data_IF_963733100979
#
_entry.id   IF_963733100979
#
_cell.length_a   1.000
_cell.length_b   1.000
_cell.length_c   1.000
_cell.angle_alpha   90.00
_cell.angle_beta   90.00
_cell.angle_gamma   90.00
#
_symmetry.space_group_name_H-M   'P 1'
#
loop_
_entity.id
_entity.type
_entity.pdbx_description
1 polymer ?
#
# COMPACT_ATOMS: atom_id res chain seq x y z
N UNK A 1 9.27 32.72 -61.98
CA UNK A 1 7.84 32.68 -61.71
C UNK A 1 7.85 31.78 -60.79
N UNK A 2 8.05 31.26 -59.90
CA UNK A 2 7.94 30.35 -58.82
C UNK A 2 6.53 30.11 -57.90
N UNK A 3 5.85 29.06 -58.85
CA UNK A 3 4.23 28.42 -58.62
C UNK A 3 4.56 27.59 -57.02
N UNK A 4 3.68 28.71 -56.49
CA UNK A 4 3.13 27.99 -55.03
C UNK A 4 2.13 26.46 -55.20
N UNK A 5 2.48 25.84 -54.94
CA UNK A 5 2.05 24.49 -55.13
C UNK A 5 1.01 24.65 -53.66
N UNK A 6 -0.30 24.67 -53.62
CA UNK A 6 -1.42 24.60 -52.60
C UNK A 6 -1.22 23.37 -52.22
N UNK A 7 -1.08 23.13 -50.59
CA UNK A 7 -0.94 22.01 -49.96
C UNK A 7 -1.85 21.13 -50.05
N UNK A 8 -1.88 20.06 -50.03
CA UNK A 8 -2.57 18.66 -51.02
C UNK A 8 -3.57 18.91 -49.77
N UNK A 9 -4.84 18.35 -50.04
CA UNK A 9 -6.01 18.36 -48.58
C UNK A 9 -5.87 17.31 -47.73
N UNK A 10 -4.81 16.45 -47.72
CA UNK A 10 -5.09 15.28 -46.60
C UNK A 10 -3.53 15.53 -46.34
N UNK A 11 -3.27 15.75 -44.96
CA UNK A 11 -2.06 15.08 -44.58
C UNK A 11 -1.44 13.66 -43.81
N UNK A 12 -0.78 13.29 -44.29
CA UNK A 12 -1.09 11.81 -43.05
C UNK A 12 -0.37 11.90 -41.74
N UNK A 13 -0.78 11.08 -41.00
CA UNK A 13 -0.66 11.51 -39.96
C UNK A 13 0.85 11.65 -39.35
N UNK A 14 1.36 12.17 -38.56
CA UNK A 14 2.71 12.68 -38.31
C UNK A 14 2.92 10.73 -37.66
N UNK A 15 4.46 10.38 -38.50
CA UNK A 15 4.97 9.24 -37.63
C UNK A 15 6.31 10.24 -36.69
N UNK A 16 6.34 9.92 -35.63
CA UNK A 16 6.08 8.58 -34.76
C UNK A 16 5.11 9.21 -34.58
N UNK A 17 3.61 8.18 -34.33
CA UNK A 17 2.56 7.79 -33.48
C UNK A 17 2.69 7.79 -31.75
N UNK A 18 2.53 9.00 -31.02
CA UNK A 18 2.82 8.97 -29.74
C UNK A 18 1.33 8.70 -29.03
N UNK A 19 0.45 8.04 -30.23
CA UNK A 19 -0.82 7.72 -29.52
C UNK A 19 -0.77 6.73 -27.85
N UNK A 20 -0.07 6.44 -27.66
CA UNK A 20 0.20 5.18 -26.57
C UNK A 20 0.50 5.66 -25.14
N UNK A 21 0.93 7.09 -25.10
CA UNK A 21 1.57 7.57 -24.43
C UNK A 21 0.34 9.02 -24.16
N UNK A 22 -0.76 8.67 -24.88
CA UNK A 22 -1.65 9.89 -24.68
C UNK A 22 -2.59 9.30 -23.26
N UNK A 23 -2.88 10.35 -22.67
CA UNK A 23 -4.34 9.84 -21.22
C UNK A 23 -5.76 9.03 -22.59
N UNK A 24 -5.82 8.51 -21.75
CA UNK A 24 -7.23 7.51 -21.59
C UNK A 24 -8.43 8.70 -21.45
N UNK A 25 -9.50 8.89 -22.44
CA UNK A 25 -10.33 9.63 -22.21
C UNK A 25 -11.54 8.94 -21.20
N UNK A 26 -11.87 7.92 -21.35
CA UNK A 26 -12.55 6.63 -20.90
C UNK A 26 -12.58 7.00 -19.34
N UNK A 27 -13.15 7.47 -18.40
CA UNK A 27 -13.66 6.92 -17.01
C UNK A 27 -12.37 7.69 -15.65
N UNK A 28 -13.12 7.45 -14.84
CA UNK A 28 -11.99 8.16 -13.67
C UNK A 28 -11.06 6.69 -13.59
N UNK A 29 -11.01 5.75 -13.19
CA UNK A 29 -10.25 4.46 -12.89
C UNK A 29 -9.52 4.48 -14.24
N UNK A 30 -9.55 4.56 -15.76
CA UNK A 30 -8.51 4.51 -16.54
C UNK A 30 -7.81 5.51 -16.02
N UNK A 31 -8.13 6.63 -15.72
CA UNK A 31 -7.15 8.03 -15.65
C UNK A 31 -6.51 8.08 -14.97
N UNK A 32 -6.87 6.74 -13.71
CA UNK A 32 -6.03 6.77 -12.18
C UNK A 32 -4.72 5.98 -12.99
N UNK A 33 -5.32 4.60 -13.39
CA UNK A 33 -4.40 3.56 -13.73
C UNK A 33 -3.07 4.04 -14.53
N UNK A 34 -3.59 4.90 -15.87
CA UNK A 34 -2.97 5.74 -16.70
C UNK A 34 -1.96 6.37 -15.74
N UNK A 35 -2.02 7.46 -15.05
CA UNK A 35 -1.27 8.27 -14.06
C UNK A 35 -0.51 6.95 -12.94
N UNK A 36 -0.86 5.79 -12.14
CA UNK A 36 0.18 5.17 -11.67
C UNK A 36 1.11 4.62 -12.43
N UNK A 37 1.10 3.79 -13.93
CA UNK A 37 1.30 3.62 -14.94
C UNK A 37 2.77 4.25 -14.93
N UNK A 38 2.39 5.79 -15.43
CA UNK A 38 3.00 6.56 -15.81
C UNK A 38 4.28 6.99 -14.60
N UNK A 39 3.59 7.27 -13.67
CA UNK A 39 4.96 7.16 -12.53
C UNK A 39 5.43 6.22 -11.77
N UNK A 40 4.84 5.13 -12.41
CA UNK A 40 5.89 3.73 -12.15
C UNK A 40 6.79 3.55 -13.02
N UNK A 41 6.27 3.78 -14.28
CA UNK A 41 7.78 3.83 -15.30
C UNK A 41 8.24 4.89 -15.30
N UNK A 42 8.40 5.81 -14.64
CA UNK A 42 9.18 7.44 -14.52
C UNK A 42 9.92 7.14 -13.34
N UNK A 43 9.52 6.37 -11.81
CA UNK A 43 10.47 6.64 -11.05
C UNK A 43 11.47 5.66 -10.85
N UNK A 44 10.97 4.45 -11.88
CA UNK A 44 11.94 3.36 -11.69
C UNK A 44 12.90 3.29 -13.60
N UNK A 45 12.79 4.50 -14.07
CA UNK A 45 13.58 4.52 -15.36
C UNK A 45 13.29 3.08 -16.19
N UNK A 46 11.94 2.84 -16.20
CA UNK A 46 11.69 1.70 -16.91
C UNK A 46 11.71 2.05 -18.74
N UNK A 47 11.92 3.02 -18.72
CA UNK A 47 11.73 3.68 -20.15
C UNK A 47 13.45 3.09 -20.87
N UNK A 48 14.48 2.79 -20.00
CA UNK A 48 15.39 2.85 -21.04
C UNK A 48 15.72 0.93 -20.53
N UNK A 49 15.62 0.14 -19.77
CA UNK A 49 15.62 -1.32 -20.17
C UNK A 49 14.71 -2.07 -21.21
N UNK A 50 15.46 -2.88 -22.01
CA UNK A 50 15.08 -4.01 -22.70
C UNK A 50 13.70 -4.56 -22.07
N UNK A 51 12.63 -4.80 -23.05
CA UNK A 51 11.48 -5.62 -22.52
C UNK A 51 11.38 -6.66 -21.84
N UNK A 52 12.82 -7.53 -21.70
CA UNK A 52 13.27 -8.58 -20.84
C UNK A 52 13.67 -8.11 -19.55
N UNK A 53 14.50 -7.37 -19.10
CA UNK A 53 14.88 -7.16 -18.22
C UNK A 53 13.85 -6.56 -17.31
N UNK A 54 13.11 -5.62 -17.60
CA UNK A 54 11.78 -5.61 -17.25
C UNK A 54 11.00 -6.70 -16.60
N UNK A 55 10.95 -7.49 -17.26
CA UNK A 55 10.20 -8.33 -16.96
C UNK A 55 10.53 -9.78 -15.97
N UNK A 56 12.07 -9.36 -16.22
CA UNK A 56 12.90 -9.97 -14.85
C UNK A 56 12.88 -9.13 -13.63
N UNK A 57 12.99 -7.73 -13.32
CA UNK A 57 13.23 -6.79 -12.82
C UNK A 57 11.48 -6.60 -11.83
N UNK A 58 10.63 -7.08 -12.20
CA UNK A 58 9.34 -7.05 -11.90
C UNK A 58 9.22 -8.47 -11.22
N UNK A 59 9.49 -9.38 -11.88
CA UNK A 59 9.42 -10.82 -11.16
C UNK A 59 9.96 -10.89 -9.65
N UNK A 60 11.57 -10.43 -9.89
CA UNK A 60 12.50 -10.66 -8.52
C UNK A 60 11.55 -9.41 -7.49
N UNK A 61 10.81 -7.78 -8.44
CA UNK A 61 10.25 -7.30 -6.48
C UNK A 61 8.76 -7.99 -6.51
N UNK A 62 8.64 -8.71 -7.47
CA UNK A 62 7.11 -9.02 -6.84
C UNK A 62 7.41 -10.39 -6.03
N UNK A 63 8.31 -11.00 -6.15
CA UNK A 63 8.66 -12.37 -5.61
C UNK A 63 9.21 -11.51 -4.16
N UNK A 64 9.81 -10.94 -3.98
CA UNK A 64 10.64 -10.09 -2.84
C UNK A 64 9.21 -9.63 -1.37
N UNK A 65 8.37 -8.80 -2.51
CA UNK A 65 7.00 -8.46 -2.06
C UNK A 65 6.25 -9.48 -1.46
N UNK A 66 5.64 -10.17 -2.35
CA UNK A 66 5.09 -11.33 -1.88
C UNK A 66 5.97 -11.86 -0.64
N UNK A 67 7.22 -12.65 -0.61
CA UNK A 67 8.29 -12.89 0.59
C UNK A 67 8.21 -11.97 1.83
N UNK A 68 8.00 -10.56 1.62
CA UNK A 68 8.34 -9.65 2.99
C UNK A 68 6.41 -9.55 3.44
N UNK A 69 5.59 -9.91 2.72
CA UNK A 69 4.36 -9.63 2.82
C UNK A 69 3.72 -10.92 3.65
N UNK A 70 4.37 -12.07 3.31
CA UNK A 70 4.35 -13.30 4.18
C UNK A 70 4.89 -13.61 5.19
N UNK A 71 6.29 -12.57 5.05
CA UNK A 71 6.87 -12.55 6.46
C UNK A 71 6.15 -11.67 7.28
N UNK A 72 5.54 -10.67 7.15
CA UNK A 72 4.60 -9.35 7.97
C UNK A 72 3.23 -10.50 8.36
N UNK A 73 2.35 -11.02 7.42
CA UNK A 73 1.01 -11.76 7.94
C UNK A 73 1.37 -12.49 8.59
N UNK A 74 1.99 -13.47 8.45
CA UNK A 74 2.49 -14.51 9.48
C UNK A 74 3.31 -14.40 10.80
N UNK A 75 3.93 -12.99 10.98
CA UNK A 75 5.10 -13.09 11.68
C UNK A 75 4.51 -12.07 12.96
N UNK A 76 3.86 -10.67 12.12
CA UNK A 76 3.23 -9.86 13.10
C UNK A 76 2.34 -9.52 13.38
N UNK A 77 1.24 -10.83 13.38
CA UNK A 77 -0.24 -10.93 14.73
C UNK A 77 0.75 -11.85 16.12
N UNK A 78 2.15 -12.40 15.38
CA UNK A 78 2.49 -12.83 16.74
C UNK A 78 2.91 -12.13 17.83
N UNK A 79 3.89 -10.93 17.30
CA UNK A 79 4.17 -9.60 17.78
C UNK A 79 3.38 -9.20 18.19
N UNK A 80 2.16 -8.80 17.21
CA UNK A 80 1.32 -8.17 17.97
C UNK A 80 0.12 -8.22 19.31
N UNK A 81 0.28 -9.83 19.72
CA UNK A 81 -0.36 -10.17 21.02
C UNK A 81 0.73 -10.15 22.05
N UNK A 82 1.83 -10.32 21.96
CA UNK A 82 2.72 -9.94 23.38
C UNK A 82 2.92 -8.75 23.40
N UNK A 83 3.00 -7.86 22.69
CA UNK A 83 2.83 -6.19 22.74
C UNK A 83 1.26 -5.89 23.44
N UNK A 84 0.22 -6.48 22.94
CA UNK A 84 -0.96 -5.89 23.07
C UNK A 84 -0.91 -6.37 24.92
N UNK A 85 -0.37 -7.48 24.88
CA UNK A 85 -0.32 -8.05 26.46
C UNK A 85 0.05 -6.90 27.87
N UNK A 86 1.43 -6.46 27.17
CA UNK A 86 2.62 -5.27 27.99
C UNK A 86 1.51 -4.01 27.46
N UNK A 87 0.72 -3.75 26.50
CA UNK A 87 0.21 -2.32 26.73
C UNK A 87 -0.87 -2.36 27.53
N UNK A 88 -1.64 -3.73 27.32
CA UNK A 88 -3.30 -4.07 28.20
C UNK A 88 -2.70 -3.39 29.80
N UNK A 89 -1.19 -4.34 29.99
CA UNK A 89 -0.46 -4.08 31.44
C UNK A 89 -0.12 -2.72 31.65
N UNK A 90 0.28 -1.92 31.02
CA UNK A 90 0.70 -0.25 31.20
C UNK A 90 -0.13 0.39 31.20
N UNK A 91 -1.25 0.09 30.11
CA UNK A 91 -2.41 1.28 30.21
C UNK A 91 -3.25 1.04 31.14
N UNK A 92 -3.49 -0.42 31.43
CA UNK A 92 -4.63 -0.60 32.22
C UNK A 92 -4.35 -0.84 34.08
N UNK A 93 -2.93 -1.14 33.92
CA UNK A 93 -2.62 -0.95 35.26
C UNK A 93 -3.16 -2.42 36.50
N UNK A 94 -2.74 -3.62 35.37
CA UNK A 94 -3.59 -4.54 35.82
C UNK A 94 -3.24 -4.95 37.45
N UNK A 95 -2.65 -4.66 38.16
CA UNK A 95 -2.15 -5.21 39.70
C UNK A 95 -3.02 -3.92 40.43
N UNK A 96 -3.38 -2.67 39.90
CA UNK A 96 -4.21 -1.95 40.78
C UNK A 96 -5.26 -1.73 40.75
N UNK A 97 -6.19 -2.29 39.46
CA UNK A 97 -7.29 -1.85 39.47
C UNK A 97 -7.97 -4.03 39.90
N UNK A 98 -7.56 -4.62 40.27
CA UNK A 98 -8.28 -5.67 40.86
C UNK A 98 -8.14 -5.78 42.61
N UNK A 99 -7.48 -5.31 42.64
CA UNK A 99 -8.06 -4.90 44.82
C UNK A 99 -8.54 -3.47 44.69
N UNK A 100 -8.29 -2.43 43.64
CA UNK A 100 -9.49 -1.42 43.66
C UNK A 100 -10.64 -1.71 43.40
N UNK A 101 -11.01 -2.26 42.32
CA UNK A 101 -12.64 -3.28 42.38
C UNK A 101 -12.99 -3.51 43.27
N UNK A 102 -12.40 -4.70 43.95
CA UNK A 102 -12.92 -5.69 45.25
C UNK A 102 -12.80 -4.60 46.73
N UNK A 103 -12.01 -3.54 46.43
CA UNK A 103 -12.18 -2.82 47.68
C UNK A 103 -13.73 -1.50 47.64
N UNK A 104 -13.44 -1.18 46.24
CA UNK A 104 -14.87 -0.56 45.62
C UNK A 104 -16.31 -1.42 45.58
N UNK A 105 -16.04 -2.62 45.66
CA UNK A 105 -17.44 -3.55 45.76
C UNK A 105 -17.44 -3.99 47.13
N UNK A 106 -16.82 -3.27 48.16
CA UNK A 106 -17.21 -3.50 49.51
C UNK A 106 -16.83 -5.19 50.23
N UNK A 107 -16.31 -5.98 48.99
CA UNK A 107 -16.56 -7.76 49.36
C UNK A 107 -14.91 -8.12 50.27
N UNK A 108 -14.37 -7.10 50.79
CA UNK A 108 -13.29 -7.11 51.45
C UNK A 108 -13.15 -7.16 53.07
N UNK A 109 -14.72 -7.10 53.25
CA UNK A 109 -15.05 -7.36 54.89
C UNK A 109 -16.02 -7.71 55.29
N UNK A 110 -15.79 -9.32 55.87
CA UNK A 110 -17.10 -9.80 56.33
C UNK A 110 -17.21 -11.25 56.63
N UNK A 111 -15.66 -11.86 56.74
CA UNK A 111 -15.54 -13.35 57.57
C UNK A 111 -14.99 -12.74 58.93
N UNK A 112 -15.35 -12.06 59.52
CA UNK A 112 -14.85 -12.24 61.12
C UNK A 112 -16.17 -12.21 61.81
N UNK A 113 -16.72 -12.62 62.73
CA UNK A 113 -18.20 -13.20 63.24
C UNK A 113 -18.91 -13.89 62.98
N UNK A 114 -19.14 -15.47 63.28
CA UNK A 114 -19.88 -15.32 64.63
C UNK A 114 -19.31 -17.15 65.21
N UNK A 115 -18.31 -16.64 66.44
CA UNK A 115 -18.33 -17.58 67.11
C UNK A 115 -19.87 -17.68 68.13
#
# INVERSE_FOLDING_TARGET
MSGILAPPAYLPPPKPDHSHTRRPTSGQLAVAFWRARMWFESTFVLSMLEPWEKILLLTIFAALFILVCSGIVMYFPQHLMVMQRRAVYYLWGQEGSERMLWQWLGLGGGLHKEL
#
